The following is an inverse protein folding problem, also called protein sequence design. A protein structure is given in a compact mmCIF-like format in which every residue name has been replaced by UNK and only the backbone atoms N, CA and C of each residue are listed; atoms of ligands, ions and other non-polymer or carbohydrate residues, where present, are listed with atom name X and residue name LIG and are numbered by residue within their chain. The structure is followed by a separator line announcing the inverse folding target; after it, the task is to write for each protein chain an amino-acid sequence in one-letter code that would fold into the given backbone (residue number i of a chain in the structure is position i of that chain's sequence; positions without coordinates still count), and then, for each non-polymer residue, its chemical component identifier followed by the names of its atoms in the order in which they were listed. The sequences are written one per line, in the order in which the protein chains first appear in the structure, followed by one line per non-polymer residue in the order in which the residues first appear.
data_IF_099558288614
#
_entry.id   IF_099558288614
#
_cell.length_a   1.000
_cell.length_b   1.000
_cell.length_c   1.000
_cell.angle_alpha   90.00
_cell.angle_beta   90.00
_cell.angle_gamma   90.00
#
_symmetry.space_group_name_H-M   'P 1'
#
loop_
_entity.id
_entity.type
_entity.pdbx_description
1 polymer ?
#
# COMPACT_ATOMS: atom_id res chain seq x y z
N UNK A 1 -16.73 13.38 -2.98
CA UNK A 1 -16.05 12.99 -2.20
C UNK A 1 -14.57 13.93 -2.09
N UNK A 2 -14.77 14.89 -3.42
CA UNK A 2 -13.81 15.48 -3.75
C UNK A 2 -13.11 16.19 -2.28
N UNK A 3 -13.67 17.21 -1.46
CA UNK A 3 -13.63 17.78 -0.34
C UNK A 3 -12.79 17.06 0.63
N UNK A 4 -13.36 15.73 1.28
CA UNK A 4 -12.71 15.11 2.06
C UNK A 4 -11.20 14.60 1.66
N UNK A 5 -11.09 14.32 0.11
CA UNK A 5 -10.08 13.67 -0.41
C UNK A 5 -8.91 14.88 0.04
N UNK A 6 -9.46 16.54 0.02
CA UNK A 6 -8.69 17.39 -0.27
C UNK A 6 -7.86 17.93 1.71
N UNK A 7 -9.27 18.22 2.23
CA UNK A 7 -8.68 18.14 3.83
C UNK A 7 -8.20 17.14 4.26
N UNK A 8 -8.57 15.80 4.23
CA UNK A 8 -8.08 15.09 5.03
C UNK A 8 -6.29 14.65 4.36
N UNK A 9 -5.81 14.90 3.22
CA UNK A 9 -4.49 14.76 2.79
C UNK A 9 -3.83 15.98 3.24
N UNK A 10 -4.74 17.33 3.59
CA UNK A 10 -3.69 18.63 3.99
C UNK A 10 -3.90 18.13 5.45
N UNK A 11 -4.60 17.99 5.98
CA UNK A 11 -4.72 17.36 7.63
C UNK A 11 -3.17 16.16 8.05
N UNK A 12 -3.09 15.21 7.06
CA UNK A 12 -2.08 14.38 7.33
C UNK A 12 -0.90 14.99 6.41
N UNK A 13 -1.16 15.45 5.56
CA UNK A 13 0.19 16.52 5.23
C UNK A 13 1.25 16.90 6.47
N UNK A 14 0.24 17.89 7.17
CA UNK A 14 0.74 18.82 8.50
C UNK A 14 0.98 17.70 9.49
N UNK A 15 0.47 16.78 9.69
CA UNK A 15 0.81 15.91 11.02
C UNK A 15 1.73 15.56 10.32
N UNK A 16 2.42 14.59 9.08
CA UNK A 16 3.40 14.02 8.91
C UNK A 16 4.77 14.35 9.14
N UNK A 17 4.61 16.10 8.64
CA UNK A 17 5.96 17.08 8.53
C UNK A 17 5.91 17.47 9.76
N UNK A 18 5.47 17.12 11.32
CA UNK A 18 5.72 17.30 12.39
C UNK A 18 6.19 15.81 13.15
N UNK A 19 5.85 14.55 12.25
CA UNK A 19 6.29 14.13 13.19
C UNK A 19 7.95 13.97 13.06
N UNK A 20 9.24 14.00 12.38
CA UNK A 20 10.23 14.20 12.16
C UNK A 20 10.44 14.90 12.85
N UNK A 21 10.33 16.65 13.06
CA UNK A 21 10.22 17.31 13.87
C UNK A 21 10.60 17.03 15.40
N UNK A 22 9.60 16.16 16.18
CA UNK A 22 9.30 15.70 17.42
C UNK A 22 10.11 14.68 17.47
N UNK A 23 10.27 13.80 16.51
CA UNK A 23 11.67 13.31 16.60
C UNK A 23 12.93 13.60 16.78
N UNK A 24 13.16 14.28 15.91
CA UNK A 24 14.19 15.21 16.29
C UNK A 24 14.29 15.91 17.49
N UNK A 25 13.79 16.62 17.85
CA UNK A 25 13.31 17.17 19.68
C UNK A 25 13.25 15.89 19.81
N UNK A 26 12.71 15.15 20.24
CA UNK A 26 12.95 14.10 21.10
C UNK A 26 14.56 13.32 21.39
N UNK A 27 14.99 13.11 20.61
CA UNK A 27 16.43 12.37 20.28
C UNK A 27 17.51 13.80 21.34
N UNK A 28 17.33 15.01 20.95
CA UNK A 28 17.96 16.06 21.63
C UNK A 28 17.96 15.95 23.00
N UNK A 29 16.47 16.15 23.60
CA UNK A 29 16.14 16.08 25.01
C UNK A 29 14.84 14.89 24.99
N UNK A 30 15.18 13.61 25.37
CA UNK A 30 14.25 12.70 25.95
C UNK A 30 13.29 13.48 26.92
N UNK A 31 11.86 13.05 26.90
CA UNK A 31 10.73 13.47 27.60
C UNK A 31 9.67 12.95 27.03
N UNK A 32 9.34 12.11 28.15
CA UNK A 32 7.55 11.57 28.25
C UNK A 32 6.93 12.41 27.79
N UNK A 33 6.66 13.66 28.08
CA UNK A 33 5.87 14.67 27.18
C UNK A 33 5.89 14.35 25.89
N UNK A 34 7.24 14.67 24.98
CA UNK A 34 7.53 14.94 23.60
C UNK A 34 7.07 13.01 23.23
N UNK A 35 7.44 12.34 24.23
CA UNK A 35 7.16 11.02 23.85
C UNK A 35 5.24 10.79 23.00
N UNK A 36 4.62 11.26 24.53
CA UNK A 36 3.78 11.20 24.54
C UNK A 36 2.65 12.17 23.23
N UNK A 37 3.43 13.02 22.99
CA UNK A 37 2.98 13.98 21.82
C UNK A 37 3.45 13.18 20.60
N UNK A 38 4.82 12.46 20.34
CA UNK A 38 4.74 12.04 19.00
C UNK A 38 3.66 10.76 18.63
N UNK A 39 3.30 9.74 19.52
CA UNK A 39 2.15 8.70 19.57
C UNK A 39 0.68 9.56 19.36
N UNK A 40 0.59 10.53 20.05
CA UNK A 40 -0.55 11.79 19.76
C UNK A 40 -0.86 11.88 17.97
N UNK A 41 0.50 12.92 17.76
CA UNK A 41 0.45 13.26 16.37
C UNK A 41 0.27 12.02 15.15
N UNK A 42 1.12 10.77 15.88
CA UNK A 42 0.89 9.72 14.92
C UNK A 42 -0.24 9.03 14.61
N UNK A 43 -1.05 8.53 15.93
CA UNK A 43 -2.60 8.55 16.01
C UNK A 43 -3.51 9.31 15.23
N UNK A 44 -3.00 10.86 15.27
CA UNK A 44 -3.77 11.86 14.72
C UNK A 44 -3.47 11.52 13.23
N UNK A 45 -2.08 11.48 12.50
CA UNK A 45 -2.15 11.22 10.85
C UNK A 45 -2.58 10.03 10.74
N UNK A 46 -2.96 8.61 11.00
CA UNK A 46 -3.67 7.65 10.91
C UNK A 46 -4.95 7.72 11.63
N UNK A 47 -5.63 8.30 11.72
CA UNK A 47 -6.97 9.07 12.04
C UNK A 47 -7.30 9.63 10.17
N UNK A 48 -6.42 10.77 10.09
CA UNK A 48 -6.15 11.63 9.10
C UNK A 48 -6.34 10.61 7.26
N UNK A 49 -5.02 10.32 7.57
CA UNK A 49 -5.02 9.37 6.45
C UNK A 49 -6.29 8.04 6.39
N UNK A 50 -6.82 7.57 7.48
CA UNK A 50 -8.10 6.32 6.92
C UNK A 50 -9.37 7.44 6.54
N UNK A 51 -9.64 8.97 6.70
CA UNK A 51 -10.35 9.93 6.73
C UNK A 51 -10.22 9.81 4.81
N UNK A 52 -9.25 10.31 4.27
CA UNK A 52 -9.46 10.55 2.85
C UNK A 52 -8.92 8.60 1.98
N UNK A 53 -8.59 8.26 3.10
CA UNK A 53 -8.27 6.85 2.02
C UNK A 53 -9.13 6.48 1.37
N UNK A 54 -10.58 6.37 1.88
CA UNK A 54 -11.81 5.68 1.89
C UNK A 54 -12.46 6.41 0.48
N UNK A 55 -12.78 7.86 0.65
CA UNK A 55 -13.50 8.62 -0.59
C UNK A 55 -12.05 8.89 -1.74
N UNK A 56 -10.94 8.31 -1.71
CA UNK A 56 -10.27 8.45 -3.01
C UNK A 56 -10.37 6.73 -3.50
N UNK A 57 -9.97 5.58 -2.64
CA UNK A 57 -9.97 4.61 -2.96
C UNK A 57 -11.81 4.58 -4.24
N UNK A 58 -12.58 4.89 -3.22
CA UNK A 58 -14.33 5.02 -4.00
C UNK A 58 -14.42 5.91 -5.08
N UNK A 59 -13.61 6.48 -5.23
CA UNK A 59 -13.53 7.57 -6.33
C UNK A 59 -13.73 6.38 -7.38
N UNK A 60 -12.92 6.11 -7.94
CA UNK A 60 -12.79 5.24 -8.79
C UNK A 60 -13.90 4.23 -9.62
N UNK A 61 -14.39 3.70 -8.57
CA UNK A 61 -15.80 2.94 -9.18
C UNK A 61 -16.82 3.64 -9.32
N UNK A 62 -16.80 5.09 -8.39
CA UNK A 62 -18.03 6.23 -9.16
C UNK A 62 -17.66 6.66 -10.14
N UNK A 63 -16.71 6.73 -11.07
CA UNK A 63 -16.66 7.36 -12.08
C UNK A 63 -15.85 6.39 -13.04
N UNK A 64 -15.92 5.19 -12.89
CA UNK A 64 -15.71 4.17 -14.04
C UNK A 64 -16.55 3.30 -14.36
N UNK A 65 -16.97 3.11 -15.48
CA UNK A 65 -18.20 1.94 -15.84
C UNK A 65 -17.68 0.32 -15.28
N UNK A 66 -19.21 -0.13 -14.88
CA UNK A 66 -19.11 -1.35 -14.41
C UNK A 66 -17.80 -2.42 -14.98
N UNK A 67 -18.19 -2.45 -16.77
CA UNK A 67 -17.16 -3.57 -17.50
C UNK A 67 -15.55 -2.92 -17.15
N UNK A 68 -15.21 -1.50 -16.72
CA UNK A 68 -13.83 -1.21 -16.88
C UNK A 68 -13.20 -1.27 -15.56
N UNK A 69 -13.88 -1.15 -14.81
CA UNK A 69 -13.53 -1.39 -13.01
C UNK A 69 -11.96 -2.40 -13.33
N UNK A 70 -12.41 -3.82 -13.67
CA UNK A 70 -11.06 -4.57 -12.72
C UNK A 70 -9.89 -3.77 -13.89
N UNK A 71 -10.03 -3.25 -15.37
CA UNK A 71 -8.64 -2.25 -15.82
C UNK A 71 -8.23 -0.85 -14.78
N UNK A 72 -9.04 -0.62 -14.51
CA UNK A 72 -9.21 0.85 -13.41
C UNK A 72 -8.40 0.43 -12.24
N UNK A 73 -8.76 -0.41 -11.97
CA UNK A 73 -8.61 -1.42 -10.38
C UNK A 73 -7.02 -1.86 -10.54
N UNK A 74 -6.44 -2.37 -11.81
CA UNK A 74 -5.24 -2.59 -11.71
C UNK A 74 -4.03 -1.32 -12.32
N UNK A 75 -4.49 -0.73 -13.16
CA UNK A 75 -4.04 0.58 -12.91
C UNK A 75 -3.77 1.28 -11.35
N UNK A 76 -4.65 1.54 -11.05
CA UNK A 76 -4.28 1.75 -9.30
C UNK A 76 -3.10 1.28 -8.81
N UNK A 77 -3.58 -0.56 -8.78
CA UNK A 77 -2.52 -0.94 -8.17
C UNK A 77 -0.79 -0.84 -8.47
N UNK A 78 -1.34 -0.75 -9.91
CA UNK A 78 0.10 -0.42 -10.32
C UNK A 78 1.11 0.67 -10.29
N UNK A 79 0.24 2.38 -9.84
CA UNK A 79 0.47 3.74 -9.57
C UNK A 79 0.78 3.46 -8.08
N UNK A 80 0.08 2.47 -6.91
CA UNK A 80 0.37 1.96 -6.40
C UNK A 80 2.16 1.84 -5.76
N UNK A 81 2.48 0.55 -6.40
CA UNK A 81 2.94 0.28 -6.47
C UNK A 81 4.42 0.94 -7.31
N UNK A 82 4.15 1.68 -8.10
CA UNK A 82 5.10 2.87 -8.76
C UNK A 82 5.40 3.51 -7.67
N UNK A 83 4.51 3.95 -6.91
CA UNK A 83 4.51 4.53 -6.03
C UNK A 83 5.72 4.68 -4.42
N UNK A 84 5.16 2.77 -4.01
CA UNK A 84 6.47 2.88 -3.29
C UNK A 84 7.98 1.92 -3.52
N UNK A 85 8.29 2.02 -5.45
CA UNK A 85 9.63 1.98 -5.91
C UNK A 85 9.91 3.43 -5.44
N UNK A 86 9.58 4.72 -6.29
CA UNK A 86 9.73 6.04 -6.36
C UNK A 86 9.90 6.39 -5.03
N UNK A 87 9.66 6.04 -3.71
CA UNK A 87 9.51 6.36 -2.02
C UNK A 87 11.12 5.74 -1.92
N UNK A 88 11.30 4.03 -2.26
CA UNK A 88 12.44 3.37 -1.72
C UNK A 88 13.82 3.85 -2.44
N UNK A 89 13.60 4.57 -3.65
CA UNK A 89 14.53 5.01 -4.45
C UNK A 89 15.23 6.36 -3.97
N UNK A 90 13.64 7.22 -3.10
CA UNK A 90 13.93 8.62 -2.53
C UNK A 90 15.06 7.76 -1.53
N UNK A 91 14.01 7.01 -0.77
CA UNK A 91 15.54 6.63 1.05
C UNK A 91 16.42 6.15 0.46
N UNK A 92 16.60 5.67 -0.24
CA UNK A 92 18.31 4.92 -0.99
C UNK A 92 18.50 5.97 -1.21
N UNK A 93 18.78 7.16 -1.54
CA UNK A 93 19.40 8.22 -1.68
C UNK A 93 20.22 9.27 -0.44
N UNK A 94 18.75 9.56 0.06
CA UNK A 94 18.24 10.51 1.40
C UNK A 94 18.96 9.96 2.60
N UNK A 95 18.81 8.38 2.73
CA UNK A 95 18.83 7.78 4.21
C UNK A 95 20.35 6.97 3.98
N UNK A 96 21.09 7.32 3.41
CA UNK A 96 22.94 6.59 3.72
C UNK A 96 23.54 7.18 4.54
N UNK A 97 23.14 7.65 5.52
CA UNK A 97 23.86 8.03 6.34
C UNK A 97 23.99 7.21 7.56
N UNK A 98 25.09 5.96 8.20
CA UNK A 98 25.64 5.16 9.54
C UNK A 98 25.18 6.56 10.48
N UNK A 99 24.66 7.51 10.59
CA UNK A 99 24.84 8.19 11.73
C UNK A 99 23.85 7.12 12.90
N UNK A 100 23.80 7.48 14.01
CA UNK A 100 22.82 7.22 15.42
C UNK A 100 21.76 7.44 15.50
N UNK A 101 21.38 8.40 14.79
CA UNK A 101 20.27 9.13 14.47
C UNK A 101 20.28 9.87 13.16
N UNK A 102 18.94 9.06 12.47
CA UNK A 102 18.75 9.54 11.13
C UNK A 102 17.28 10.72 11.30
N UNK A 103 18.24 11.96 10.50
CA UNK A 103 16.84 13.02 9.92
C UNK A 103 15.99 12.53 8.99
N UNK A 104 15.14 12.18 9.50
CA UNK A 104 14.07 11.89 8.62
C UNK A 104 13.03 13.28 7.58
N UNK A 105 13.33 14.13 8.67
CA UNK A 105 12.67 15.47 7.91
C UNK A 105 12.32 15.35 6.34
N UNK A 106 13.56 15.65 5.48
CA UNK A 106 14.25 15.81 4.07
C UNK A 106 13.03 14.86 3.30
N UNK A 107 12.98 13.67 3.30
CA UNK A 107 12.14 12.42 2.69
C UNK A 107 10.58 12.68 3.06
N UNK A 108 10.43 13.31 4.34
CA UNK A 108 9.08 13.44 4.37
C UNK A 108 8.93 14.49 3.78
N UNK A 109 9.04 15.70 3.37
CA UNK A 109 9.05 16.87 2.61
C UNK A 109 9.03 16.77 1.21
N UNK A 110 10.01 15.50 0.88
CA UNK A 110 9.68 15.25 -0.49
C UNK A 110 8.41 14.90 -1.12
N UNK A 111 8.10 13.74 0.37
CA UNK A 111 7.26 13.01 0.22
C UNK A 111 5.87 14.27 0.05
N UNK A 112 5.50 14.66 0.97
CA UNK A 112 4.49 15.94 0.93
C UNK A 112 4.15 16.88 -0.11
N UNK A 113 5.84 16.98 -0.67
CA UNK A 113 5.35 17.32 -2.24
C UNK A 113 4.92 16.89 -2.94
N UNK A 114 5.30 15.73 -3.38
CA UNK A 114 4.19 14.43 -3.97
C UNK A 114 3.30 14.72 -3.86
N UNK A 115 2.61 14.39 -2.57
CA UNK A 115 1.16 13.91 -2.14
C UNK A 115 0.29 15.75 -2.55
N UNK A 116 1.14 16.94 -2.41
CA UNK A 116 0.57 17.93 -2.86
C UNK A 116 0.30 17.83 -3.96
N UNK A 117 0.69 17.99 -5.18
CA UNK A 117 1.05 17.67 -6.52
C UNK A 117 -0.01 16.55 -7.29
N UNK A 118 -0.01 15.79 -6.50
CA UNK A 118 -0.79 14.46 -6.68
C UNK A 118 -2.59 15.09 -6.26
N UNK A 119 -2.51 15.57 -5.22
CA UNK A 119 -4.18 16.26 -4.74
C UNK A 119 -4.51 17.01 -5.73
N UNK A 120 -3.29 17.83 -6.35
CA UNK A 120 -3.82 19.34 -7.02
C UNK A 120 -4.29 18.81 -8.02
N UNK A 121 -3.29 18.05 -8.95
CA UNK A 121 -3.82 16.94 -10.44
C UNK A 121 -5.33 16.94 -10.13
N UNK A 122 -5.17 15.92 -9.17
CA UNK A 122 -6.96 15.65 -8.91
C UNK A 122 -8.03 16.50 -9.07
N UNK A 123 -7.47 17.57 -8.12
CA UNK A 123 -8.34 18.76 -7.67
C UNK A 123 -8.88 19.35 -9.47
N UNK A 124 -7.84 19.47 -9.92
CA UNK A 124 -8.48 20.10 -11.54
C UNK A 124 -9.02 19.58 -12.49
N UNK A 125 -8.64 18.08 -12.52
CA UNK A 125 -8.18 17.57 -13.67
C UNK A 125 -9.62 16.42 -13.75
N UNK A 126 -10.04 16.15 -12.19
CA UNK A 126 -11.48 15.18 -11.49
C UNK A 126 -12.66 15.72 -12.01
N UNK A 127 -13.44 16.24 -12.66
CA UNK A 127 -15.43 16.76 -12.45
C UNK A 127 -16.10 15.71 -12.18
N UNK A 128 -15.88 15.46 -10.82
CA UNK A 128 -16.93 14.02 -9.93
C UNK A 128 -17.95 13.90 -10.62
N UNK A 129 -18.78 15.35 -10.87
CA UNK A 129 -20.45 15.12 -11.21
C UNK A 129 -20.45 15.09 -12.68
N UNK A 130 -19.83 15.83 -13.75
CA UNK A 130 -19.40 15.43 -15.05
C UNK A 130 -19.12 13.68 -15.42
N UNK A 131 -18.05 13.47 -14.77
CA UNK A 131 -17.87 12.15 -14.71
C UNK A 131 -18.60 10.81 -14.67
N UNK A 132 -18.99 11.57 -13.26
CA UNK A 132 -20.36 10.05 -12.90
C UNK A 132 -21.78 10.21 -13.62
N UNK A 133 -21.77 11.63 -14.43
CA UNK A 133 -22.64 11.69 -15.64
C UNK A 133 -22.72 11.17 -16.65
N UNK A 134 -21.52 11.25 -17.07
CA UNK A 134 -20.74 10.79 -18.10
C UNK A 134 -20.87 8.78 -18.69
N UNK A 135 -20.37 7.98 -17.28
CA UNK A 135 -20.07 6.90 -16.78
C UNK A 135 -22.28 6.61 -16.71
N UNK A 136 -23.09 7.38 -16.13
CA UNK A 136 -24.30 6.86 -15.66
C UNK A 136 -25.14 6.85 -17.56
N UNK A 137 -24.29 7.86 -18.50
CA UNK A 137 -25.18 7.61 -19.63
C UNK A 137 -24.79 6.37 -20.06
N UNK A 138 -23.54 6.51 -20.48
CA UNK A 138 -22.52 4.93 -20.74
C UNK A 138 -23.03 3.45 -20.27
N UNK A 139 -23.46 3.72 -19.10
CA UNK A 139 -24.16 2.41 -18.85
C UNK A 139 -25.72 2.48 -19.17
N UNK A 140 -26.34 3.40 -19.50
CA UNK A 140 -27.66 3.16 -19.89
C UNK A 140 -27.86 2.96 -21.32
N UNK A 141 -26.57 3.51 -22.20
CA UNK A 141 -26.06 3.01 -23.64
C UNK A 141 -25.88 1.69 -23.83
N UNK A 142 -25.35 1.16 -23.13
CA UNK A 142 -25.00 -0.54 -22.88
C UNK A 142 -25.15 -1.40 -22.09
N UNK A 143 -26.31 -1.72 -21.71
CA UNK A 143 -27.18 -2.66 -20.59
C UNK A 143 -26.71 -3.76 -20.74
N UNK A 144 -26.55 -4.81 -21.78
CA UNK A 144 -26.19 -5.66 -22.14
C UNK A 144 -24.93 -6.11 -21.52
N UNK A 145 -23.49 -4.96 -21.17
CA UNK A 145 -22.15 -5.31 -20.71
C UNK A 145 -22.44 -5.47 -19.48
N UNK A 146 -23.83 -4.46 -19.02
CA UNK A 146 -24.39 -4.67 -17.07
C UNK A 146 -24.87 -5.75 -16.67
N UNK A 147 -24.95 -6.56 -17.70
CA UNK A 147 -26.11 -7.85 -17.11
C UNK A 147 -25.41 -9.03 -16.57
N UNK A 148 -23.94 -9.11 -16.77
CA UNK A 148 -22.72 -10.23 -16.48
C UNK A 148 -22.17 -9.91 -14.85
N UNK A 149 -23.29 -8.90 -14.37
CA UNK A 149 -22.68 -8.31 -12.63
C UNK A 149 -23.77 -7.95 -11.67
N UNK A 150 -24.57 -7.79 -12.37
CA UNK A 150 -25.99 -8.24 -11.19
C UNK A 150 -25.79 -9.34 -10.63
N UNK A 151 -25.14 -9.31 -9.91
CA UNK A 151 -24.91 -10.44 -8.94
C UNK A 151 -26.09 -9.79 -7.84
N UNK A 152 -27.51 -11.00 -7.83
CA UNK A 152 -28.34 -11.03 -7.05
C UNK A 152 -28.03 -10.62 -5.46
N UNK A 153 -27.35 -9.71 -5.49
CA UNK A 153 -27.50 -9.02 -3.86
C UNK A 153 -28.42 -8.69 -3.26
N UNK A 154 -29.64 -9.22 -3.13
CA UNK A 154 -30.76 -9.77 -2.90
C UNK A 154 -30.41 -9.91 -1.21
N UNK A 155 -30.60 -10.34 -0.10
CA UNK A 155 -30.54 -10.66 1.05
C UNK A 155 -31.05 -12.10 1.25
N UNK A 156 -29.94 -12.84 0.28
CA UNK A 156 -29.98 -14.13 -0.03
C UNK A 156 -28.75 -15.13 0.63
N UNK A 157 -29.23 -15.59 2.07
CA UNK A 157 -27.99 -16.23 2.97
C UNK A 157 -28.09 -17.26 2.27
N UNK A 158 -26.31 -16.77 2.17
CA UNK A 158 -24.98 -18.12 1.74
C UNK A 158 -25.68 -19.22 2.45
N UNK A 159 -25.55 -20.27 1.81
CA UNK A 159 -25.32 -21.64 1.78
C UNK A 159 -24.43 -21.60 2.79
N UNK A 160 -24.15 -22.19 4.09
CA UNK A 160 -23.62 -22.68 5.28
C UNK A 160 -21.98 -23.27 4.83
N UNK A 161 -22.62 -24.13 3.62
CA UNK A 161 -20.78 -24.50 2.75
C UNK A 161 -20.28 -23.54 2.52
N UNK A 162 -20.71 -22.30 1.78
CA UNK A 162 -20.09 -21.66 1.13
C UNK A 162 -19.65 -20.42 2.18
N UNK A 163 -20.55 -20.40 2.84
CA UNK A 163 -20.23 -19.29 4.01
C UNK A 163 -18.61 -20.00 4.75
N UNK A 164 -18.57 -20.96 5.24
CA UNK A 164 -17.52 -21.50 5.66
C UNK A 164 -16.22 -21.72 4.43
N UNK A 165 -16.38 -21.85 3.07
CA UNK A 165 -15.72 -21.48 2.05
C UNK A 165 -14.69 -20.19 2.42
N UNK A 166 -15.77 -19.63 2.31
CA UNK A 166 -15.17 -17.70 2.39
C UNK A 166 -14.69 -17.52 3.71
N UNK A 167 -14.92 -18.08 4.58
CA UNK A 167 -14.24 -17.72 6.27
C UNK A 167 -13.27 -18.04 5.83
N UNK A 168 -12.66 -19.61 5.57
CA UNK A 168 -11.61 -19.87 5.52
C UNK A 168 -10.50 -19.14 4.65
N UNK A 169 -11.09 -19.19 3.51
CA UNK A 169 -10.66 -18.09 2.25
C UNK A 169 -10.14 -16.75 3.12
N UNK A 170 -10.90 -16.39 3.81
CA UNK A 170 -10.57 -14.67 4.32
C UNK A 170 -9.29 -14.74 5.76
N UNK A 171 -9.49 -16.37 6.20
CA UNK A 171 -8.44 -16.11 7.02
C UNK A 171 -7.22 -16.62 6.39
N UNK A 172 -7.11 -17.37 5.38
CA UNK A 172 -5.78 -17.72 4.71
C UNK A 172 -5.30 -16.60 4.21
N UNK A 173 -6.10 -15.51 3.31
CA UNK A 173 -5.71 -14.28 2.80
C UNK A 173 -5.23 -12.92 4.17
N UNK A 174 -5.91 -12.97 5.20
CA UNK A 174 -5.55 -12.69 6.76
C UNK A 174 -4.19 -13.27 6.92
N UNK A 175 -3.56 -14.17 7.37
CA UNK A 175 -2.25 -14.61 7.72
C UNK A 175 -1.05 -14.47 6.61
N UNK A 176 -1.70 -14.62 5.14
CA UNK A 176 -0.96 -14.62 4.45
C UNK A 176 -0.50 -12.83 4.46
N UNK A 177 -1.35 -11.84 4.50
CA UNK A 177 -0.86 -11.02 4.27
C UNK A 177 -0.44 -10.54 5.62
N UNK A 178 -0.60 -11.25 7.01
CA UNK A 178 -0.13 -11.31 8.35
C UNK A 178 1.48 -11.17 7.86
N UNK A 179 2.28 -12.37 7.44
CA UNK A 179 3.40 -12.86 7.32
C UNK A 179 3.88 -11.99 6.31
N UNK A 180 3.58 -11.40 5.22
CA UNK A 180 3.99 -10.68 4.37
C UNK A 180 4.46 -9.35 4.82
N UNK A 181 3.22 -8.56 5.60
CA UNK A 181 3.45 -7.40 6.53
C UNK A 181 4.79 -7.13 7.41
N UNK A 182 4.79 -8.49 8.03
CA UNK A 182 5.83 -8.59 8.97
C UNK A 182 7.44 -8.56 8.51
N UNK A 183 7.20 -9.33 7.54
CA UNK A 183 8.81 -9.02 6.79
C UNK A 183 8.86 -7.99 5.77
N UNK A 184 7.88 -7.48 5.80
CA UNK A 184 7.95 -5.10 4.50
C UNK A 184 8.69 -4.89 5.73
N UNK A 185 7.63 -4.50 7.19
CA UNK A 185 7.73 -3.70 7.90
C UNK A 185 9.31 -3.79 8.40
N UNK A 186 9.60 -4.23 9.23
CA UNK A 186 10.62 -4.90 10.11
C UNK A 186 12.28 -5.01 9.47
N UNK A 187 12.22 -5.42 7.70
CA UNK A 187 13.42 -5.97 7.26
C UNK A 187 14.41 -5.11 7.05
N UNK A 188 13.65 -3.19 7.00
CA UNK A 188 14.72 -2.23 6.88
C UNK A 188 15.61 -2.48 8.78
N UNK A 189 14.77 -2.41 9.31
CA UNK A 189 15.29 -2.53 10.50
C UNK A 189 16.04 -3.40 10.90
N UNK A 190 15.32 -5.01 10.63
CA UNK A 190 16.38 -6.58 10.37
C UNK A 190 18.05 -5.96 9.92
N UNK A 191 18.09 -5.43 8.68
CA UNK A 191 19.35 -5.56 7.72
C UNK A 191 19.75 -4.51 8.59
N UNK A 192 19.71 -3.03 9.31
CA UNK A 192 20.69 -2.24 10.18
C UNK A 192 20.95 -2.72 11.38
N UNK A 193 20.08 -3.52 12.03
CA UNK A 193 20.94 -4.67 13.13
C UNK A 193 21.16 -5.97 12.80
N UNK A 194 21.59 -6.39 12.34
CA UNK A 194 22.01 -7.82 11.66
C UNK A 194 23.66 -7.99 10.71
N UNK A 195 22.96 -6.85 10.04
CA UNK A 195 24.18 -6.89 8.67
C UNK A 195 24.76 -5.35 8.86
N UNK A 196 24.54 -4.75 9.09
CA UNK A 196 25.16 -3.13 9.43
C UNK A 196 24.73 -2.24 8.61
N UNK A 197 23.88 -2.46 7.36
CA UNK A 197 23.27 -1.96 6.32
C UNK A 197 22.43 -0.69 6.70
N UNK A 198 22.80 0.14 5.85
CA UNK A 198 22.48 1.65 6.22
C UNK A 198 21.09 1.56 5.99
N UNK A 199 20.14 2.72 5.86
CA UNK A 199 18.66 2.31 5.66
C UNK A 199 18.21 2.57 4.11
N UNK A 200 19.38 3.33 3.30
CA UNK A 200 19.51 3.94 1.98
C UNK A 200 19.54 2.00 1.31
N UNK A 201 20.51 1.24 1.66
CA UNK A 201 20.82 0.21 1.18
C UNK A 201 19.71 -1.12 1.66
N UNK A 202 19.21 -0.96 3.03
CA UNK A 202 18.32 -1.77 3.23
C UNK A 202 16.92 -1.15 2.02
N UNK A 203 16.85 -0.08 1.84
CA UNK A 203 15.61 0.65 0.98
C UNK A 203 15.93 0.18 -0.84
N UNK A 204 17.04 -0.10 -1.08
CA UNK A 204 17.52 -0.56 -2.40
C UNK A 204 17.09 -1.97 -2.56
N UNK A 205 17.75 -2.74 -1.74
CA UNK A 205 17.19 -4.42 -1.65
C UNK A 205 15.47 -4.48 -1.92
N UNK A 206 14.80 -3.52 -0.66
CA UNK A 206 13.30 -3.45 -1.18
C UNK A 206 12.77 -2.90 -2.65
N UNK A 207 13.62 -2.42 -3.19
CA UNK A 207 13.33 -1.80 -4.52
C UNK A 207 13.21 -3.02 -5.38
N UNK A 208 14.83 -3.27 -5.28
CA UNK A 208 14.44 -4.87 -6.57
C UNK A 208 13.78 -5.61 -5.94
N UNK A 209 13.41 -5.64 -4.97
CA UNK A 209 12.09 -6.85 -4.48
C UNK A 209 10.87 -6.64 -5.22
N UNK A 210 10.67 -5.25 -4.96
CA UNK A 210 9.49 -5.00 -5.36
C UNK A 210 9.30 -4.66 -7.10
N UNK A 211 10.49 -4.50 -7.34
CA UNK A 211 10.56 -4.42 -9.05
C UNK A 211 10.47 -5.51 -9.70
N UNK A 212 11.20 -6.65 -8.90
CA UNK A 212 11.38 -8.10 -9.30
C UNK A 212 9.51 -8.65 -9.36
N UNK A 213 8.93 -8.35 -8.27
CA UNK A 213 7.22 -8.90 -8.39
C UNK A 213 6.55 -7.81 -9.28
N UNK A 214 6.76 -6.82 -9.87
CA UNK A 214 5.99 -6.45 -10.86
C UNK A 214 6.12 -6.86 -12.05
N UNK A 215 7.30 -7.37 -12.71
CA UNK A 215 7.64 -8.05 -13.64
C UNK A 215 7.46 -9.05 -13.92
N UNK A 216 7.14 -9.53 -12.52
CA UNK A 216 6.40 -11.19 -11.90
C UNK A 216 4.85 -11.11 -12.69
N UNK A 217 4.05 -10.00 -12.66
CA UNK A 217 2.53 -10.27 -12.23
C UNK A 217 2.20 -10.65 -14.03
N UNK A 218 2.81 -10.22 -14.87
CA UNK A 218 2.48 -10.52 -16.16
C UNK A 218 2.42 -12.18 -16.15
N UNK A 219 3.74 -12.59 -16.08
CA UNK A 219 3.61 -14.36 -16.22
C UNK A 219 2.97 -14.59 -15.50
N UNK A 220 3.12 -14.53 -14.14
CA UNK A 220 2.07 -15.52 -12.97
C UNK A 220 1.06 -15.44 -13.35
N UNK A 221 0.27 -14.38 -13.83
CA UNK A 221 -0.68 -14.18 -14.45
C UNK A 221 -1.80 -15.02 -15.71
N UNK A 222 -0.61 -15.73 -16.59
CA UNK A 222 -0.92 -16.01 -17.83
C UNK A 222 -0.09 -17.72 -16.98
N UNK A 223 0.45 -17.60 -16.20
CA UNK A 223 0.67 -19.21 -15.73
C UNK A 223 -1.03 -19.38 -14.77
N UNK A 224 -1.25 -18.47 -14.20
CA UNK A 224 -2.78 -18.82 -13.58
C UNK A 224 -3.74 -19.10 -14.30
N UNK A 225 -3.92 -18.45 -15.67
CA UNK A 225 -4.87 -18.68 -16.45
C UNK A 225 -4.86 -20.11 -16.91
N UNK A 226 -3.44 -20.67 -17.07
CA UNK A 226 -3.27 -22.36 -17.18
C UNK A 226 -3.36 -23.59 -16.96
N UNK A 227 -2.59 -23.04 -15.18
CA UNK A 227 -2.81 -24.44 -14.51
C UNK A 227 -3.68 -24.17 -13.23
N UNK A 228 -4.48 -22.99 -13.16
CA UNK A 228 -5.41 -22.40 -12.39
C UNK A 228 -4.98 -22.02 -10.92
N UNK A 229 -5.88 -20.88 -10.51
CA UNK A 229 -5.79 -20.02 -9.32
C UNK A 229 -5.10 -20.86 -8.02
N UNK A 230 -5.69 -21.70 -7.81
CA UNK A 230 -5.48 -22.52 -6.04
C UNK A 230 -3.89 -22.81 -6.51
N UNK A 231 -3.59 -23.42 -8.01
CA UNK A 231 -2.52 -24.00 -7.92
C UNK A 231 -1.22 -23.29 -8.08
N UNK A 232 -1.60 -21.89 -8.37
CA UNK A 232 -0.77 -21.04 -8.72
C UNK A 232 -0.41 -20.04 -7.38
N UNK A 233 -1.36 -20.23 -6.48
CA UNK A 233 -1.66 -19.58 -5.36
C UNK A 233 -0.53 -20.42 -4.36
N UNK A 234 -0.96 -21.71 -4.49
CA UNK A 234 -0.18 -22.41 -3.30
C UNK A 234 1.63 -22.52 -4.04
N UNK A 235 1.66 -22.91 -5.08
CA UNK A 235 3.50 -22.62 -5.34
C UNK A 235 3.52 -20.95 -5.10
N UNK A 236 3.27 -19.99 -5.03
CA UNK A 236 3.44 -18.76 -4.49
C UNK A 236 4.31 -18.58 -3.03
N UNK A 237 3.09 -19.07 -2.30
CA UNK A 237 3.37 -19.97 -0.69
C UNK A 237 4.36 -20.45 -0.71
N UNK A 238 5.01 -21.56 -1.71
CA UNK A 238 5.53 -22.30 -1.11
C UNK A 238 7.02 -21.76 -1.14
N UNK A 239 6.93 -21.19 -2.59
CA UNK A 239 8.32 -20.33 -2.50
C UNK A 239 8.41 -19.15 -1.74
N UNK A 240 7.51 -18.79 -1.11
CA UNK A 240 7.96 -17.38 -0.17
C UNK A 240 8.29 -17.84 1.19
N UNK A 241 7.55 -19.61 1.42
CA UNK A 241 8.18 -20.37 2.99
C UNK A 241 9.89 -20.36 2.48
N UNK A 242 9.97 -21.22 1.64
CA UNK A 242 11.55 -21.28 1.00
C UNK A 242 12.19 -20.26 0.96
N UNK A 243 11.96 -19.23 0.67
CA UNK A 243 12.52 -18.04 0.75
C UNK A 243 12.90 -17.81 2.10
N UNK A 244 11.92 -17.61 2.95
CA UNK A 244 11.65 -17.19 4.40
C UNK A 244 12.99 -18.63 5.35
N UNK A 245 12.87 -19.67 4.76
CA UNK A 245 13.93 -20.38 5.69
C UNK A 245 15.44 -19.97 5.25
N UNK A 246 15.02 -20.03 4.01
CA UNK A 246 16.67 -19.67 3.25
C UNK A 246 17.53 -18.22 3.54
N UNK A 247 16.40 -17.45 4.41
CA UNK A 247 16.94 -16.25 4.87
C UNK A 247 16.94 -16.15 6.39
N UNK A 248 16.59 -17.11 7.11
CA UNK A 248 16.94 -17.45 8.36
C UNK A 248 17.97 -18.26 8.55
N UNK A 249 18.56 -19.25 7.64
CA UNK A 249 19.66 -20.12 7.70
C UNK A 249 20.95 -19.08 7.54
N UNK A 250 20.70 -18.08 6.30
CA UNK A 250 21.78 -17.02 5.93
C UNK A 250 22.19 -16.49 7.15
N UNK A 251 20.96 -15.58 7.91
CA UNK A 251 21.33 -15.43 9.46
C UNK A 251 21.79 -15.62 10.18
N UNK A 252 21.38 -17.13 10.58
CA UNK A 252 22.67 -17.83 11.66
C UNK A 252 23.66 -18.32 11.32
N UNK A 253 23.93 -18.24 9.90
CA UNK A 253 25.81 -18.51 9.31
C UNK A 253 26.26 -17.01 9.52
N UNK A 254 25.34 -15.85 9.35
CA UNK A 254 26.31 -14.44 9.42
C UNK A 254 26.46 -14.49 11.22
N UNK A 255 25.99 -14.94 11.72
CA UNK A 255 26.06 -14.58 12.91
C UNK A 255 27.40 -15.28 13.91
N UNK A 256 27.30 -16.33 13.06
CA UNK A 256 28.36 -17.37 13.36
C UNK A 256 30.02 -17.00 12.51
#
# INVERSE_FOLDING_TARGET
RKPFILFGTIAAIILMLLIPLIDNSYYENPSTAKLALFIGVLGALLVAMGTYRSPAVALMPDITPKPLRSRANAIINLMGALGGIMYLLIASVTLNSKAEHENYFPIFLIVAGIMVVGVSIVMITVDEVELNKQMRAYEAAHPEENLEIEDESGNAELPKEVKRSLTFLLFSVAFWFFAYNAMETWFTTYAKSVWDMTTGQASLCLTVATGGAILAYVPVGSIAAKIGRKKTILSGIIMMLISFVAALIFSMMSES
#
